data_IF_246926623631
#
_entry.id   IF_246926623631
#
_cell.length_a   1.000
_cell.length_b   1.000
_cell.length_c   1.000
_cell.angle_alpha   90.00
_cell.angle_beta   90.00
_cell.angle_gamma   90.00
#
_symmetry.space_group_name_H-M   'P 1'
#
loop_
_entity.id
_entity.type
_entity.pdbx_description
1 polymer ?
#
# COMPACT_ATOMS: atom_id res chain seq x y z
N UNK A 1 -36.21 -1.36 -3.67
CA UNK A 1 -34.81 -1.94 -2.96
C UNK A 1 -33.21 -1.90 -3.60
N UNK A 2 -32.38 -0.68 -3.50
CA UNK A 2 -31.27 -0.49 -4.06
C UNK A 2 -30.38 -1.40 -3.94
N UNK A 3 -29.70 -1.48 -5.20
CA UNK A 3 -28.78 -0.58 -6.13
C UNK A 3 -27.01 -0.27 -5.11
N UNK A 4 -26.55 -1.52 -5.15
CA UNK A 4 -24.88 -1.82 -4.71
C UNK A 4 -24.29 -0.79 -5.73
N UNK A 5 -23.64 0.33 -5.84
CA UNK A 5 -22.62 0.97 -6.54
C UNK A 5 -21.61 -0.21 -6.93
N UNK A 6 -21.44 -0.55 -8.43
CA UNK A 6 -20.93 -1.22 -8.93
C UNK A 6 -19.30 -0.14 -9.05
N UNK A 7 -18.71 0.42 -8.14
CA UNK A 7 -17.46 1.26 -8.17
C UNK A 7 -16.37 0.72 -8.76
N UNK A 8 -16.27 0.42 -9.74
CA UNK A 8 -14.90 0.46 -11.13
C UNK A 8 -13.78 0.25 -10.14
N UNK A 9 -13.17 0.16 -9.18
CA UNK A 9 -11.86 0.98 -9.36
C UNK A 9 -10.67 -0.29 -9.07
N UNK A 10 -11.16 -1.29 -9.39
CA UNK A 10 -10.28 -2.61 -9.74
C UNK A 10 -10.54 -2.87 -11.26
N UNK A 11 -10.91 -2.22 -11.95
CA UNK A 11 -11.58 -2.01 -13.64
C UNK A 11 -10.00 -1.72 -14.54
N UNK A 12 -8.30 -1.29 -13.79
CA UNK A 12 -7.61 -1.02 -14.86
C UNK A 12 -6.76 -2.08 -14.66
N UNK A 13 -6.43 -2.91 -13.98
CA UNK A 13 -5.66 -3.67 -13.50
C UNK A 13 -5.50 -4.58 -14.76
N UNK A 14 -4.03 -4.61 -15.45
CA UNK A 14 -3.90 -5.21 -16.53
C UNK A 14 -3.67 -6.70 -16.24
N UNK A 15 -4.21 -7.88 -16.69
CA UNK A 15 -3.54 -9.82 -16.26
C UNK A 15 -2.79 -9.67 -17.03
N UNK A 16 -1.82 -10.34 -16.41
CA UNK A 16 -0.19 -10.92 -16.45
C UNK A 16 -0.04 -11.77 -16.17
N UNK A 17 0.44 -13.09 -17.21
CA UNK A 17 1.17 -14.59 -16.68
C UNK A 17 1.76 -14.37 -15.85
N UNK A 18 1.92 -15.16 -15.13
CA UNK A 18 3.35 -15.31 -13.69
C UNK A 18 4.21 -15.71 -14.46
N UNK A 19 4.62 -16.28 -15.47
CA UNK A 19 5.69 -16.54 -16.32
C UNK A 19 6.22 -15.51 -16.99
N UNK A 20 5.11 -14.59 -17.48
CA UNK A 20 6.07 -12.98 -18.10
C UNK A 20 6.76 -12.25 -17.25
N UNK A 21 5.64 -12.21 -15.59
CA UNK A 21 6.07 -11.39 -14.68
C UNK A 21 7.75 -12.02 -14.37
N UNK A 22 7.59 -13.41 -13.74
CA UNK A 22 9.13 -14.11 -14.06
C UNK A 22 10.01 -13.42 -14.79
N UNK A 23 9.83 -13.57 -16.65
CA UNK A 23 10.90 -13.33 -16.71
C UNK A 23 11.30 -11.66 -17.28
N UNK A 24 10.58 -10.80 -17.07
CA UNK A 24 10.29 -9.78 -16.78
C UNK A 24 11.71 -9.67 -15.64
N UNK A 25 11.62 -9.63 -14.23
CA UNK A 25 12.47 -9.96 -13.12
C UNK A 25 13.31 -10.26 -13.34
N UNK A 26 13.83 -11.81 -14.17
CA UNK A 26 15.18 -11.87 -13.94
C UNK A 26 15.74 -11.47 -15.14
N UNK A 27 15.23 -10.38 -16.27
CA UNK A 27 15.29 -9.95 -17.24
C UNK A 27 16.25 -8.77 -16.21
N UNK A 28 15.60 -8.13 -15.66
CA UNK A 28 16.13 -6.95 -15.03
C UNK A 28 17.14 -7.40 -13.75
N UNK A 29 16.93 -8.41 -13.28
CA UNK A 29 17.45 -8.50 -12.10
C UNK A 29 18.40 -9.73 -11.88
N UNK A 30 18.36 -10.42 -12.62
CA UNK A 30 19.15 -11.80 -12.97
C UNK A 30 18.37 -12.76 -12.48
N UNK A 31 19.09 -14.14 -13.47
CA UNK A 31 18.12 -15.43 -13.52
C UNK A 31 18.38 -15.70 -11.39
N UNK A 32 19.15 -15.56 -10.72
CA UNK A 32 19.18 -15.66 -9.45
C UNK A 32 18.50 -15.03 -8.18
N UNK A 33 17.21 -13.88 -9.38
CA UNK A 33 16.51 -13.22 -8.57
C UNK A 33 15.17 -14.05 -7.43
N UNK A 34 15.18 -13.75 -6.51
CA UNK A 34 14.08 -14.44 -5.58
C UNK A 34 12.66 -13.75 -6.17
N UNK A 35 11.96 -14.99 -6.90
CA UNK A 35 11.31 -14.79 -7.65
C UNK A 35 10.01 -15.37 -6.07
N UNK A 36 10.20 -15.87 -5.31
CA UNK A 36 9.29 -15.88 -5.00
C UNK A 36 8.43 -15.12 -3.71
N UNK A 37 9.59 -13.95 -3.63
CA UNK A 37 9.46 -12.44 -2.79
C UNK A 37 8.86 -11.75 -3.63
N UNK A 38 8.60 -12.08 -5.35
CA UNK A 38 7.78 -11.61 -5.97
C UNK A 38 6.39 -11.60 -6.14
N UNK A 39 6.48 -13.17 -6.11
CA UNK A 39 5.35 -14.39 -6.01
C UNK A 39 4.50 -13.73 -4.55
N UNK A 40 4.88 -13.28 -3.52
CA UNK A 40 4.05 -12.88 -2.34
C UNK A 40 3.78 -11.39 -2.53
N UNK A 41 4.55 -10.71 -3.31
CA UNK A 41 4.26 -9.23 -3.27
C UNK A 41 2.75 -9.41 -4.06
N UNK A 42 2.97 -10.11 -5.31
CA UNK A 42 1.58 -9.89 -6.29
C UNK A 42 0.45 -11.01 -5.92
N UNK A 43 0.65 -11.92 -5.19
CA UNK A 43 -0.50 -12.32 -3.96
C UNK A 43 -0.96 -11.90 -3.41
N UNK A 44 -0.06 -11.20 -2.56
CA UNK A 44 -0.91 -9.75 -1.49
C UNK A 44 -2.24 -9.06 -2.18
N UNK A 45 -1.23 -8.64 -3.36
CA UNK A 45 -2.09 -6.98 -3.94
C UNK A 45 -3.01 -7.64 -4.95
N UNK A 46 -3.06 -8.97 -5.24
CA UNK A 46 -3.90 -9.79 -5.63
C UNK A 46 -5.23 -10.41 -5.23
N UNK A 47 -4.99 -10.49 -3.49
CA UNK A 47 -5.52 -10.91 -2.57
C UNK A 47 -7.01 -9.79 -2.32
N UNK A 48 -6.83 -8.46 -2.35
CA UNK A 48 -7.70 -7.39 -3.01
C UNK A 48 -9.19 -7.87 -3.22
N UNK A 49 -9.08 -8.25 -4.05
CA UNK A 49 -9.82 -9.22 -5.26
C UNK A 49 -10.72 -10.25 -4.39
N UNK A 50 -10.39 -11.19 -3.96
CA UNK A 50 -11.16 -11.98 -2.63
C UNK A 50 -11.65 -11.47 -1.85
N UNK A 51 -13.19 -11.59 -1.43
CA UNK A 51 -13.82 -11.11 0.22
C UNK A 51 -12.87 -11.88 1.41
N UNK A 52 -12.94 -10.63 1.98
CA UNK A 52 -12.11 -11.51 3.54
C UNK A 52 -11.69 -10.04 3.66
N UNK A 53 -10.37 -10.17 4.76
CA UNK A 53 -9.75 -9.37 5.56
C UNK A 53 -7.99 -8.99 4.19
N UNK A 54 -7.51 -7.63 4.11
CA UNK A 54 -6.87 -7.21 3.01
C UNK A 54 -5.30 -8.12 4.05
N UNK A 55 -4.35 -8.45 3.00
CA UNK A 55 -3.07 -8.85 3.19
C UNK A 55 -2.08 -8.06 3.74
N UNK A 56 -1.25 -8.02 4.18
CA UNK A 56 -0.48 -7.37 5.04
C UNK A 56 0.72 -7.82 5.12
N UNK A 57 1.60 -7.71 3.98
CA UNK A 57 3.48 -8.06 4.11
C UNK A 57 4.20 -6.83 4.16
N UNK A 58 5.34 -7.12 5.20
CA UNK A 58 6.80 -6.48 5.20
C UNK A 58 7.86 -7.17 4.53
N UNK A 59 8.17 -6.62 3.65
CA UNK A 59 9.33 -7.21 2.58
C UNK A 59 10.34 -6.61 3.23
N UNK A 60 11.34 -7.73 3.90
CA UNK A 60 12.63 -7.42 4.51
C UNK A 60 13.89 -8.34 4.10
N UNK A 61 14.63 -7.37 3.61
CA UNK A 61 15.72 -8.27 3.14
C UNK A 61 16.98 -7.31 3.31
N UNK A 62 18.04 -7.87 2.78
CA UNK A 62 19.95 -6.74 3.12
C UNK A 62 19.72 -5.72 1.76
N UNK A 63 20.71 -4.87 2.49
CA UNK A 63 20.75 -3.85 1.38
C UNK A 63 21.21 -4.36 -0.02
N UNK A 64 20.43 -3.93 -1.36
CA UNK A 64 20.90 -4.49 -2.64
C UNK A 64 20.13 -5.65 -3.21
N UNK A 65 19.19 -6.27 -2.35
CA UNK A 65 18.22 -7.19 -2.95
C UNK A 65 17.08 -6.57 -4.07
N UNK A 66 17.34 -5.57 -4.30
CA UNK A 66 16.00 -5.31 -5.06
C UNK A 66 14.69 -5.13 -4.33
N UNK A 67 14.32 -5.31 -2.83
CA UNK A 67 13.21 -4.90 -2.25
C UNK A 67 11.89 -3.81 -2.72
N UNK A 68 12.73 -2.85 -2.84
CA UNK A 68 12.26 -1.32 -3.23
C UNK A 68 11.76 -1.49 -4.42
N UNK A 69 12.39 -2.15 -5.04
CA UNK A 69 11.64 -2.17 -6.72
C UNK A 69 11.07 -3.30 -7.03
N UNK A 70 10.63 -4.60 -6.31
CA UNK A 70 9.85 -5.17 -6.11
C UNK A 70 8.35 -4.82 -5.64
N UNK A 71 8.61 -4.16 -4.85
CA UNK A 71 6.98 -3.26 -4.33
C UNK A 71 6.70 -2.20 -5.37
N UNK A 72 7.52 -1.65 -5.91
CA UNK A 72 7.40 -0.23 -6.57
C UNK A 72 6.62 -0.59 -7.90
N UNK A 73 7.05 -1.93 -8.16
CA UNK A 73 6.74 -2.32 -9.59
C UNK A 73 5.22 -2.22 -9.86
N UNK A 74 4.12 -2.54 -8.58
CA UNK A 74 2.84 -2.50 -8.37
C UNK A 74 2.14 -0.62 -8.40
N UNK A 75 3.03 0.16 -8.98
CA UNK A 75 2.40 1.38 -9.82
C UNK A 75 2.12 1.49 -10.56
N UNK A 76 2.33 0.78 -11.70
CA UNK A 76 1.79 0.64 -12.82
C UNK A 76 0.77 -0.37 -13.00
N UNK A 77 0.25 -1.28 -11.65
CA UNK A 77 -0.56 -1.91 -11.81
C UNK A 77 -1.87 -0.92 -11.22
N UNK A 78 -1.78 0.29 -10.34
CA UNK A 78 -2.66 1.16 -9.55
C UNK A 78 -2.33 1.31 -8.24
N UNK A 79 -1.51 -0.03 -7.71
CA UNK A 79 -1.31 0.94 -6.33
C UNK A 79 -0.58 2.11 -5.82
N UNK A 80 -0.93 2.31 -4.58
CA UNK A 80 -0.34 3.86 -4.44
C UNK A 80 0.89 3.61 -3.99
N UNK A 81 1.24 4.02 -4.23
CA UNK A 81 3.06 3.97 -3.56
C UNK A 81 4.21 5.02 -3.45
N UNK A 82 3.87 5.34 -1.74
CA UNK A 82 4.50 6.63 -1.68
C UNK A 82 5.93 5.95 -0.54
N UNK A 83 6.76 6.84 -0.28
CA UNK A 83 7.97 6.51 -0.11
C UNK A 83 7.92 6.63 1.75
N UNK A 84 7.24 7.29 2.57
CA UNK A 84 7.42 7.33 3.36
C UNK A 84 5.95 8.36 4.07
N UNK A 85 4.97 8.11 5.37
CA UNK A 85 4.19 8.49 5.72
C UNK A 85 5.28 9.45 7.13
N UNK A 86 4.91 10.88 6.43
CA UNK A 86 5.62 12.09 7.27
C UNK A 86 4.27 12.25 8.62
N UNK A 87 3.35 12.09 8.64
CA UNK A 87 2.42 12.21 9.74
C UNK A 87 1.23 10.90 10.02
N UNK A 88 0.62 11.04 11.14
CA UNK A 88 -0.96 10.27 11.75
C UNK A 88 -1.94 11.29 10.29
N UNK A 89 -1.61 12.73 10.44
CA UNK A 89 -2.36 13.39 9.50
C UNK A 89 -2.03 13.16 8.01
N UNK A 90 -0.96 13.01 7.59
CA UNK A 90 -0.72 12.46 6.63
C UNK A 90 -1.28 10.91 5.86
N UNK A 91 -1.47 9.71 6.84
CA UNK A 91 -2.04 8.96 6.60
C UNK A 91 -3.95 8.89 6.76
N UNK A 92 -4.24 9.62 7.52
CA UNK A 92 -5.48 9.43 8.28
C UNK A 92 -6.15 11.02 8.01
N UNK A 93 -7.21 11.21 8.31
CA UNK A 93 -8.06 12.33 8.08
C UNK A 93 -8.41 12.86 8.80
N UNK A 94 -7.48 13.81 9.59
CA UNK A 94 -7.15 13.66 11.32
C UNK A 94 -7.53 16.07 11.60
N UNK A 95 -7.18 16.05 10.49
CA UNK A 95 -7.43 17.69 10.69
C UNK A 95 -8.86 18.67 11.05
N UNK A 96 -8.78 19.42 11.80
CA UNK A 96 -10.47 19.57 12.27
C UNK A 96 -10.45 20.65 10.82
N UNK A 97 -12.18 20.78 11.19
CA UNK A 97 -12.75 21.21 9.91
C UNK A 97 -12.27 23.07 9.61
N UNK A 98 -11.50 23.57 10.67
CA UNK A 98 -11.34 24.89 10.67
C UNK A 98 -9.71 24.59 10.00
N UNK A 99 -8.94 23.84 10.07
CA UNK A 99 -7.42 24.17 9.96
C UNK A 99 -7.48 23.19 8.46
N UNK A 100 -8.40 22.94 7.47
CA UNK A 100 -8.45 22.53 6.21
C UNK A 100 -8.45 23.36 5.21
N UNK A 101 -6.71 23.42 4.59
CA UNK A 101 -6.81 24.14 3.84
C UNK A 101 -7.70 23.66 2.38
N UNK A 102 -8.36 24.28 1.36
CA UNK A 102 -9.24 24.08 0.39
C UNK A 102 -8.55 23.02 -0.10
N UNK A 103 -7.50 22.82 -0.76
CA UNK A 103 -6.87 22.01 -1.27
C UNK A 103 -6.33 20.42 -0.77
N UNK A 104 -6.96 20.33 0.90
CA UNK A 104 -6.64 19.11 1.69
C UNK A 104 -7.35 17.75 1.06
N UNK A 105 -6.64 17.14 0.79
CA UNK A 105 -7.06 15.63 0.49
C UNK A 105 -7.80 14.62 1.62
N UNK A 106 -7.46 14.93 2.78
CA UNK A 106 -8.10 14.52 4.12
C UNK A 106 -7.13 13.20 4.35
N UNK A 107 -5.75 13.12 4.00
CA UNK A 107 -4.98 12.03 4.25
C UNK A 107 -5.46 10.95 3.37
N UNK A 108 -3.91 9.91 2.89
CA UNK A 108 -3.96 8.70 2.16
C UNK A 108 -4.87 8.02 2.19
N UNK A 109 -5.62 7.89 3.18
CA UNK A 109 -6.50 6.72 3.07
C UNK A 109 -7.93 7.04 2.58
N UNK A 110 -7.72 8.47 2.81
CA UNK A 110 -9.28 8.71 1.94
C UNK A 110 -9.20 9.14 0.38
N UNK A 111 -7.86 9.12 0.14
CA UNK A 111 -7.30 9.36 -1.20
C UNK A 111 -7.66 7.81 -1.94
N UNK A 112 -7.19 6.91 -0.98
CA UNK A 112 -7.35 5.32 -0.87
C UNK A 112 -8.97 4.96 -1.40
N UNK A 113 -9.83 5.56 -0.59
CA UNK A 113 -10.93 5.15 -0.89
C UNK A 113 -11.51 3.62 0.49
N UNK A 114 -12.11 3.16 0.01
CA UNK A 114 -12.73 1.76 0.52
C UNK A 114 -11.72 0.53 -0.05
N UNK A 115 -11.02 0.50 -1.07
CA UNK A 115 -10.59 -0.72 -1.70
C UNK A 115 -9.18 -0.26 -2.38
N UNK A 116 -7.77 -0.17 -2.15
CA UNK A 116 -7.31 -0.16 -2.69
C UNK A 116 -5.90 -1.05 -2.35
N UNK A 117 -4.38 -0.92 -2.87
CA UNK A 117 -3.39 -1.52 -2.39
C UNK A 117 -2.18 -0.40 -2.23
N UNK A 118 -2.04 -0.20 -1.11
CA UNK A 118 -0.87 0.74 -0.57
C UNK A 118 0.40 0.06 -0.51
N UNK A 119 1.61 0.76 -1.18
CA UNK A 119 3.24 0.42 -0.75
C UNK A 119 3.85 1.67 -0.32
N UNK A 120 3.94 1.10 0.68
CA UNK A 120 5.32 1.96 1.45
C UNK A 120 6.48 1.46 1.10
N UNK A 121 7.34 2.48 0.81
CA UNK A 121 8.51 2.00 0.52
C UNK A 121 9.44 1.62 1.90
N UNK A 122 9.57 3.07 2.37
CA UNK A 122 9.67 3.39 3.92
C UNK A 122 9.39 3.15 5.34
N UNK A 123 9.05 2.02 6.05
CA UNK A 123 7.91 2.00 6.94
C UNK A 123 8.62 2.27 8.45
N UNK A 124 10.66 3.16 8.30
CA UNK A 124 11.24 3.16 9.87
C UNK A 124 10.71 4.06 10.77
N UNK A 125 10.46 4.94 9.81
CA UNK A 125 9.48 6.41 10.44
C UNK A 125 8.28 5.88 11.24
N UNK A 126 7.67 5.13 10.76
CA UNK A 126 6.53 5.00 11.08
C UNK A 126 6.76 3.62 12.52
N UNK A 127 7.35 2.71 12.16
CA UNK A 127 8.02 1.85 13.17
C UNK A 127 8.99 2.44 14.49
N UNK A 128 9.54 3.71 14.06
CA UNK A 128 10.00 4.39 15.27
C UNK A 128 9.10 5.65 15.95
N UNK A 129 7.97 5.62 15.87
CA UNK A 129 7.02 6.72 16.75
C UNK A 129 6.90 6.12 17.89
N UNK A 130 6.80 6.57 18.99
CA UNK A 130 6.24 6.92 19.89
C UNK A 130 5.20 5.94 19.96
N UNK A 131 4.60 4.89 21.33
CA UNK A 131 3.58 4.59 21.10
C UNK A 131 2.50 5.73 22.04
N UNK A 132 1.44 6.07 20.98
CA UNK A 132 0.38 7.18 22.07
C UNK A 132 0.00 6.61 23.09
N UNK A 133 0.75 6.89 24.28
CA UNK A 133 -0.42 6.53 25.22
C UNK A 133 -1.96 7.22 25.56
N UNK A 134 -2.47 6.04 25.32
CA UNK A 134 -3.83 6.78 25.44
C UNK A 134 -4.21 7.78 26.42
N UNK A 135 -4.96 8.81 26.28
CA UNK A 135 -5.05 10.06 27.00
C UNK A 135 -5.85 9.07 28.06
N UNK A 136 -5.70 9.36 29.17
CA UNK A 136 -6.07 8.77 30.97
C UNK A 136 -7.43 9.78 30.56
N UNK A 137 -8.76 9.56 30.73
CA UNK A 137 -9.83 9.98 30.39
C UNK A 137 -9.85 10.40 31.96
N UNK A 138 -9.94 11.62 32.60
CA UNK A 138 -10.13 12.46 33.13
C UNK A 138 -11.31 12.66 33.63
N UNK A 139 -12.05 11.62 34.16
CA UNK A 139 -12.93 11.56 34.63
C UNK A 139 -13.27 12.20 35.65
N UNK A 140 -14.11 13.75 35.67
CA UNK A 140 -14.64 14.31 36.66
C UNK A 140 -16.35 14.92 36.72
#
# INVERSE_FOLDING_TARGET
>A
MDGIAEGSHLAGWAVTPLDTLHDTFTRWLGDGYDLDAVDAVVAAAAAIRLDGDPVWILLVGGPGNAKTETVSSLSTSGAHVVSTIASEGALLSGTSKGERASDATGGLLRVIGDTGVLVLKDVTSVLSLPAQTKPRSTDR
#
